data_IF_377457046689
#
_entry.id   IF_377457046689
#
_cell.length_a   1.000
_cell.length_b   1.000
_cell.length_c   1.000
_cell.angle_alpha   90.00
_cell.angle_beta   90.00
_cell.angle_gamma   90.00
#
_symmetry.space_group_name_H-M   'P 1'
#
loop_
_entity.id
_entity.type
_entity.pdbx_description
1 polymer ?
#
# COMPACT_ATOMS: atom_id res chain seq x y z
N UNK A 1 1.34 -4.83 16.08
CA UNK A 1 1.06 -3.55 15.75
C UNK A 1 1.72 -3.05 14.58
N UNK A 2 1.41 -3.27 13.31
CA UNK A 2 1.94 -2.59 12.80
C UNK A 2 2.33 -0.74 12.00
N UNK A 3 3.15 -0.55 12.78
CA UNK A 3 3.61 1.19 12.72
C UNK A 3 4.01 1.86 11.33
N UNK A 4 4.59 1.09 10.65
CA UNK A 4 5.07 1.66 9.18
C UNK A 4 4.38 1.23 8.01
N UNK A 5 3.18 1.80 7.56
CA UNK A 5 2.38 1.49 6.50
C UNK A 5 3.05 2.95 5.67
N UNK A 6 4.32 3.77 5.38
CA UNK A 6 4.30 4.68 4.58
C UNK A 6 3.79 5.02 3.09
N UNK A 7 2.92 6.05 3.55
CA UNK A 7 1.85 5.92 2.42
C UNK A 7 2.89 6.90 1.20
N UNK A 8 3.07 6.40 0.09
CA UNK A 8 3.93 7.34 -1.33
C UNK A 8 2.83 8.27 -1.69
N UNK A 9 3.34 9.68 -1.11
CA UNK A 9 2.42 10.91 -1.27
C UNK A 9 3.46 11.19 -2.86
N UNK A 10 2.18 11.40 -3.25
CA UNK A 10 2.90 12.16 -4.84
C UNK A 10 2.96 13.70 -4.88
N UNK A 11 1.93 14.07 -4.23
CA UNK A 11 1.90 15.80 -4.42
C UNK A 11 1.40 16.60 -3.28
N UNK A 12 2.55 17.53 -2.37
CA UNK A 12 1.73 18.10 -1.40
C UNK A 12 1.50 19.59 -2.29
N UNK A 13 0.69 20.20 -1.69
CA UNK A 13 0.82 21.91 -2.34
C UNK A 13 0.67 22.41 -0.43
N UNK A 14 2.15 23.80 -0.92
CA UNK A 14 2.45 24.56 0.55
C UNK A 14 1.86 25.82 -0.40
N UNK A 15 2.27 27.22 0.32
CA UNK A 15 2.55 28.65 0.15
C UNK A 15 3.26 29.04 -1.14
N UNK A 16 4.17 28.03 -1.50
CA UNK A 16 5.06 28.29 -3.29
C UNK A 16 4.27 27.70 -4.15
N UNK A 17 3.04 26.74 -3.84
CA UNK A 17 2.59 25.95 -4.77
C UNK A 17 1.56 26.82 -5.82
N UNK A 18 1.67 26.85 -7.31
CA UNK A 18 0.87 27.33 -8.58
C UNK A 18 -0.77 27.40 -7.82
N UNK A 19 -0.74 28.68 -7.65
CA UNK A 19 -2.08 29.09 -7.22
C UNK A 19 -3.38 28.45 -8.36
N UNK A 20 -2.74 28.19 -9.86
CA UNK A 20 -3.58 27.83 -10.41
C UNK A 20 -4.11 26.10 -10.82
N UNK A 21 -3.11 26.06 -9.95
CA UNK A 21 -2.90 24.36 -9.72
C UNK A 21 -4.23 23.86 -8.38
N UNK A 22 -3.70 24.83 -7.30
CA UNK A 22 -4.56 24.58 -6.33
C UNK A 22 -6.24 24.63 -6.81
N UNK A 23 -6.28 25.81 -7.45
CA UNK A 23 -7.57 26.16 -7.70
C UNK A 23 -8.37 25.08 -8.01
N UNK A 24 -7.80 23.87 -9.24
CA UNK A 24 -8.22 22.59 -9.52
C UNK A 24 -8.80 21.72 -8.03
N UNK A 25 -8.94 22.09 -6.94
CA UNK A 25 -9.21 21.36 -5.63
C UNK A 25 -10.42 21.66 -5.02
N UNK A 26 -10.84 23.45 -5.59
CA UNK A 26 -12.08 23.88 -4.57
C UNK A 26 -12.94 23.10 -4.88
N UNK A 27 -13.42 22.82 -3.62
CA UNK A 27 -14.51 21.85 -3.13
C UNK A 27 -14.56 20.87 -2.97
N UNK A 28 -13.40 19.94 -3.41
CA UNK A 28 -12.81 18.99 -3.44
C UNK A 28 -12.33 18.44 -2.01
N UNK A 29 -12.18 16.94 -1.72
CA UNK A 29 -11.51 17.03 0.04
C UNK A 29 -10.01 16.63 -0.73
N UNK A 30 -9.49 17.32 0.76
CA UNK A 30 -8.12 16.98 1.15
C UNK A 30 -7.71 17.01 2.44
N UNK A 31 -6.41 16.45 2.71
CA UNK A 31 -5.92 16.17 3.65
C UNK A 31 -4.84 17.47 4.01
N UNK A 32 -5.41 17.41 5.28
CA UNK A 32 -5.23 19.30 5.74
C UNK A 32 -3.64 18.77 6.83
N UNK A 33 -2.87 19.27 7.15
CA UNK A 33 -1.87 19.56 8.03
C UNK A 33 -0.98 20.95 8.04
N UNK A 34 -0.34 21.05 9.46
CA UNK A 34 0.20 22.69 9.56
C UNK A 34 1.74 21.83 9.71
N UNK A 35 1.86 20.67 9.71
CA UNK A 35 3.32 19.88 9.42
C UNK A 35 3.34 18.94 8.33
N UNK A 36 4.53 18.93 7.36
CA UNK A 36 4.97 17.95 6.46
C UNK A 36 4.93 16.89 6.52
N UNK A 37 5.33 16.36 8.25
CA UNK A 37 5.62 15.39 8.42
C UNK A 37 4.13 14.45 8.76
N UNK A 38 3.01 15.29 9.06
CA UNK A 38 1.94 14.36 9.27
C UNK A 38 1.09 13.76 8.46
N UNK A 39 1.56 13.80 6.69
CA UNK A 39 1.61 13.37 6.08
C UNK A 39 1.76 11.92 5.36
N UNK A 40 2.83 11.33 6.41
CA UNK A 40 3.08 10.20 6.83
C UNK A 40 2.84 9.16 7.89
N UNK A 41 1.86 9.58 7.90
CA UNK A 41 0.81 8.81 8.36
C UNK A 41 -0.63 9.42 8.60
N UNK A 42 -1.71 9.59 7.84
CA UNK A 42 -2.22 10.34 7.37
C UNK A 42 -4.07 10.19 8.53
N UNK A 43 -4.14 8.95 9.11
CA UNK A 43 -5.26 8.56 9.54
C UNK A 43 -5.01 8.98 11.27
N UNK A 44 -3.95 9.27 11.54
CA UNK A 44 -3.30 9.94 13.19
C UNK A 44 -3.03 11.80 12.91
N UNK A 45 -2.92 12.28 12.06
CA UNK A 45 -2.00 13.09 12.34
C UNK A 45 -2.64 14.55 11.50
N UNK A 46 -3.58 13.76 10.13
CA UNK A 46 -4.22 14.87 9.29
C UNK A 46 -5.78 14.72 9.48
N UNK A 47 -6.32 16.02 9.07
CA UNK A 47 -7.86 16.31 9.15
C UNK A 47 -7.94 16.58 7.47
N UNK A 48 -9.51 15.84 7.02
CA UNK A 48 -9.98 15.52 5.75
C UNK A 48 -10.96 16.62 6.06
N UNK A 49 -10.83 17.54 4.94
CA UNK A 49 -11.60 18.65 4.74
C UNK A 49 -12.02 18.77 3.15
N UNK A 50 -13.07 19.67 2.75
CA UNK A 50 -13.01 20.48 1.20
C UNK A 50 -12.17 21.81 1.53
N UNK A 51 -11.37 21.56 0.84
CA UNK A 51 -10.98 22.93 0.11
C UNK A 51 -11.50 23.78 -0.35
N UNK A 52 -12.09 25.01 0.61
CA UNK A 52 -12.60 26.20 0.60
C UNK A 52 -11.99 27.01 -0.40
N UNK A 53 -10.86 27.54 -0.02
CA UNK A 53 -9.93 29.00 -0.57
C UNK A 53 -8.65 28.23 -0.21
N UNK A 54 -7.55 29.39 -1.03
CA UNK A 54 -6.61 29.84 -0.81
C UNK A 54 -6.06 31.37 -0.66
N UNK A 55 -5.08 31.84 -0.04
CA UNK A 55 -4.39 32.80 0.42
C UNK A 55 -2.97 32.83 0.05
N UNK A 56 -2.57 32.86 -0.97
CA UNK A 56 -1.11 32.64 -1.22
C UNK A 56 0.31 33.63 -0.53
N UNK A 57 -0.46 34.46 0.20
CA UNK A 57 0.37 35.28 1.31
C UNK A 57 0.45 35.18 2.53
N UNK A 58 -0.64 34.37 2.90
CA UNK A 58 -0.47 33.91 4.27
C UNK A 58 0.38 32.70 4.58
N UNK A 59 0.78 32.57 6.05
CA UNK A 59 1.63 31.42 6.10
C UNK A 59 0.76 30.07 6.25
N UNK A 60 -0.66 30.55 6.46
CA UNK A 60 -1.23 29.34 6.33
C UNK A 60 -2.08 29.37 5.36
N UNK A 61 -2.26 29.22 4.08
CA UNK A 61 -2.70 29.54 2.78
C UNK A 61 -3.86 29.14 2.22
N UNK A 62 -4.25 27.65 2.86
CA UNK A 62 -5.46 26.69 2.72
C UNK A 62 -6.32 27.24 3.56
N UNK A 63 -7.40 27.31 3.43
CA UNK A 63 -8.63 27.11 4.04
C UNK A 63 -9.78 25.84 3.75
N UNK A 64 -9.60 25.00 4.98
CA UNK A 64 -10.35 23.81 4.99
C UNK A 64 -11.10 24.01 5.97
N UNK A 65 -12.49 23.10 5.93
CA UNK A 65 -13.64 22.85 7.05
C UNK A 65 -13.51 23.91 7.88
N UNK A 66 -13.03 25.58 7.83
CA UNK A 66 -13.12 26.77 8.51
C UNK A 66 -12.28 26.80 9.35
N UNK A 67 -10.97 26.45 8.66
CA UNK A 67 -9.45 26.59 9.39
C UNK A 67 -8.41 26.72 8.79
N UNK A 68 -7.47 27.05 9.12
CA UNK A 68 -6.29 27.44 8.30
C UNK A 68 -4.98 26.37 7.72
N UNK A 69 -4.64 26.11 7.30
CA UNK A 69 -3.68 24.91 6.94
C UNK A 69 -2.53 25.57 6.23
N UNK A 70 -1.11 24.71 6.54
CA UNK A 70 0.25 25.13 5.66
C UNK A 70 0.17 24.32 4.82
N UNK A 71 -0.12 23.15 4.87
CA UNK A 71 -0.11 22.48 3.45
C UNK A 71 -1.45 21.45 3.38
N UNK A 72 -1.97 21.32 2.07
CA UNK A 72 -2.73 20.59 1.92
C UNK A 72 -2.28 19.03 0.53
N UNK A 73 -3.11 18.10 0.81
CA UNK A 73 -2.88 16.33 -0.14
C UNK A 73 -4.03 16.36 -0.88
N UNK A 74 -4.34 16.41 -1.99
CA UNK A 74 -5.64 16.08 -2.38
C UNK A 74 -5.34 14.45 -2.50
N UNK A 75 -6.90 13.95 -2.27
CA UNK A 75 -6.93 12.67 -1.92
C UNK A 75 -6.53 11.67 -3.03
N UNK A 76 -6.69 12.38 -4.18
CA UNK A 76 -6.61 11.74 -5.58
C UNK A 76 -5.10 11.51 -5.68
N UNK A 77 -4.09 12.40 -4.70
CA UNK A 77 -2.50 11.37 -4.44
C UNK A 77 -1.98 10.89 -3.74
N UNK A 78 -2.81 10.73 -2.67
CA UNK A 78 -3.09 9.41 -1.72
C UNK A 78 -2.91 7.88 -2.64
N UNK A 79 -2.20 7.46 -2.68
CA UNK A 79 -2.19 5.39 -3.46
C UNK A 79 -3.39 5.36 -2.14
N UNK A 80 -4.54 4.99 -2.73
CA UNK A 80 -5.25 3.89 -1.28
C UNK A 80 -4.24 2.66 -1.40
N UNK A 81 -3.71 2.51 -0.12
CA UNK A 81 -3.65 1.07 -0.08
C UNK A 81 -4.24 -0.06 -0.33
N UNK A 82 -3.92 -0.78 -1.84
CA UNK A 82 -4.57 -1.92 -2.10
C UNK A 82 -4.72 -2.68 -0.29
N UNK A 83 -5.31 -3.41 -0.72
CA UNK A 83 -6.10 -4.15 0.78
C UNK A 83 -6.26 -5.59 0.03
N UNK A 84 -5.54 -6.53 0.26
CA UNK A 84 -5.13 -8.16 -0.07
C UNK A 84 -5.68 -9.11 0.73
N UNK A 85 -6.10 -10.13 0.89
CA UNK A 85 -6.40 -11.14 1.66
C UNK A 85 -5.73 -12.52 1.03
N UNK A 86 -5.22 -13.33 1.70
CA UNK A 86 -4.67 -14.24 1.07
C UNK A 86 -5.35 -14.80 0.19
N UNK A 87 -4.69 -15.96 -0.68
CA UNK A 87 -4.94 -16.74 -1.55
C UNK A 87 -6.16 -17.92 -1.22
N UNK A 88 -6.96 -18.05 -1.84
CA UNK A 88 -7.62 -19.65 -1.66
C UNK A 88 -7.23 -20.26 -2.21
N UNK A 89 -7.12 -22.10 -2.15
CA UNK A 89 -6.46 -22.68 -2.84
C UNK A 89 -6.47 -22.73 -3.99
N UNK A 90 -7.31 -22.78 -4.79
CA UNK A 90 -7.93 -22.40 -6.20
C UNK A 90 -7.67 -21.22 -6.59
N UNK A 91 -7.46 -20.33 -6.04
CA UNK A 91 -6.58 -19.18 -6.71
C UNK A 91 -5.16 -19.02 -6.78
N UNK A 92 -4.56 -19.79 -5.98
CA UNK A 92 -3.46 -19.61 -5.79
C UNK A 92 -2.74 -20.81 -6.98
N UNK A 93 -3.54 -21.97 -6.92
CA UNK A 93 -3.45 -22.65 -8.55
C UNK A 93 -3.72 -22.15 -9.47
N UNK A 94 -4.83 -21.22 -9.96
CA UNK A 94 -5.34 -20.56 -11.04
C UNK A 94 -3.91 -19.48 -11.21
N UNK A 95 -3.45 -19.08 -10.34
CA UNK A 95 -1.97 -17.64 -10.56
C UNK A 95 -0.33 -18.51 -11.00
N UNK A 96 -0.72 -19.75 -10.27
CA UNK A 96 0.86 -20.38 -10.47
C UNK A 96 0.89 -21.86 -10.94
N UNK A 97 1.56 -22.33 -11.87
CA UNK A 97 1.49 -23.51 -12.90
C UNK A 97 2.98 -24.49 -11.57
N UNK A 98 2.22 -25.54 -11.69
CA UNK A 98 3.38 -26.77 -10.97
C UNK A 98 4.15 -26.69 -11.94
N UNK A 99 5.50 -27.00 -11.39
CA UNK A 99 6.50 -26.77 -12.37
C UNK A 99 7.34 -25.29 -12.79
N UNK A 100 6.33 -24.25 -12.17
CA UNK A 100 6.89 -22.66 -12.58
C UNK A 100 8.25 -21.97 -11.11
N UNK A 101 8.60 -21.43 -11.67
CA UNK A 101 9.74 -20.99 -10.56
C UNK A 101 8.72 -19.32 -10.15
N UNK A 102 8.46 -19.48 -8.54
CA UNK A 102 8.34 -18.38 -8.23
C UNK A 102 9.34 -17.94 -7.41
N UNK A 103 9.46 -16.25 -7.80
CA UNK A 103 10.47 -15.73 -7.29
C UNK A 103 9.94 -14.75 -6.22
N UNK A 104 10.50 -15.15 -4.84
CA UNK A 104 9.83 -14.21 -3.35
C UNK A 104 10.78 -14.49 -2.66
N UNK A 105 10.02 -13.01 -1.63
CA UNK A 105 11.26 -12.73 -0.73
C UNK A 105 10.46 -12.63 0.81
N UNK A 106 11.31 -12.79 1.81
CA UNK A 106 10.79 -12.22 3.24
C UNK A 106 10.48 -10.99 3.47
N UNK A 107 9.33 -10.56 3.86
CA UNK A 107 8.99 -9.25 4.32
C UNK A 107 9.83 -8.45 5.26
N UNK A 108 10.23 -9.69 6.12
CA UNK A 108 11.39 -9.58 7.22
C UNK A 108 12.60 -8.92 6.81
N UNK A 109 13.19 -9.45 5.26
CA UNK A 109 14.25 -9.64 5.02
C UNK A 109 14.44 -9.29 3.36
N UNK A 110 13.72 -8.28 3.04
CA UNK A 110 13.44 -7.53 1.61
C UNK A 110 14.38 -7.21 0.85
N UNK A 111 15.69 -7.91 1.36
CA UNK A 111 17.17 -7.51 0.59
C UNK A 111 17.36 -9.01 -0.16
N UNK A 112 16.92 -9.97 0.42
CA UNK A 112 17.05 -11.82 -0.20
C UNK A 112 15.90 -11.87 -1.06
N UNK A 113 16.16 -12.40 -2.55
CA UNK A 113 15.15 -13.19 -2.87
C UNK A 113 15.65 -14.22 -3.06
N UNK A 114 14.70 -15.12 -3.32
CA UNK A 114 14.91 -16.86 -3.75
C UNK A 114 14.13 -17.20 -4.35
N UNK A 115 14.38 -17.94 -5.24
CA UNK A 115 14.12 -18.44 -6.63
C UNK A 115 13.70 -19.92 -6.63
N UNK A 116 12.39 -20.04 -6.66
CA UNK A 116 11.76 -21.93 -6.00
C UNK A 116 10.90 -22.27 -7.09
N UNK A 117 11.47 -23.33 -7.05
CA UNK A 117 10.11 -24.55 -7.93
C UNK A 117 8.79 -24.63 -6.80
N UNK A 118 7.78 -24.03 -7.83
CA UNK A 118 6.39 -24.90 -6.98
C UNK A 118 6.27 -25.88 -7.29
N UNK A 119 6.29 -27.23 -6.40
CA UNK A 119 6.27 -28.39 -6.56
C UNK A 119 4.81 -29.04 -6.49
N UNK A 120 3.79 -28.41 -6.08
CA UNK A 120 2.78 -28.61 -5.74
C UNK A 120 2.06 -28.60 -4.39
N UNK A 121 0.92 -29.04 -4.17
CA UNK A 121 0.29 -28.62 -2.65
C UNK A 121 -0.01 -30.01 -2.31
N UNK A 122 -0.19 -30.09 -0.69
CA UNK A 122 -0.19 -31.18 -0.01
C UNK A 122 -1.36 -30.82 1.14
N UNK A 123 -2.39 -32.00 1.49
CA UNK A 123 -2.99 -31.41 2.86
C UNK A 123 -2.51 -31.35 4.00
N UNK A 124 -3.02 -30.48 4.50
CA UNK A 124 -2.29 -30.50 6.13
C UNK A 124 -3.59 -31.24 6.76
N UNK A 125 -3.42 -32.40 7.47
CA UNK A 125 -4.47 -33.03 7.91
C UNK A 125 -4.73 -32.58 9.69
N UNK A 126 -3.55 -32.08 10.36
CA UNK A 126 -3.23 -31.61 11.26
C UNK A 126 -4.19 -30.03 11.66
N UNK A 127 -4.08 -29.49 11.05
CA UNK A 127 -4.69 -28.26 10.67
C UNK A 127 -6.27 -27.80 9.74
N UNK A 128 -6.24 -29.03 9.27
CA UNK A 128 -7.60 -28.87 7.87
C UNK A 128 -7.19 -28.08 6.69
N UNK A 129 -6.33 -28.15 6.26
CA UNK A 129 -5.69 -26.89 5.62
C UNK A 129 -5.12 -27.42 4.14
N UNK A 130 -4.39 -26.74 3.55
CA UNK A 130 -3.37 -27.17 2.70
C UNK A 130 -2.36 -26.17 2.41
N UNK A 131 -1.03 -27.20 2.35
CA UNK A 131 0.35 -26.28 2.24
C UNK A 131 0.51 -26.84 0.69
N UNK A 132 1.49 -25.07 0.62
CA UNK A 132 2.02 -25.33 -0.92
C UNK A 132 3.25 -25.48 -0.63
N UNK A 133 3.58 -26.39 -1.73
CA UNK A 133 5.09 -26.91 -1.67
C UNK A 133 6.44 -26.37 -2.30
N UNK A 134 6.93 -25.18 -1.75
CA UNK A 134 8.15 -24.25 -2.70
C UNK A 134 9.26 -24.50 -2.78
N UNK A 135 10.11 -25.80 -3.36
CA UNK A 135 10.96 -26.79 -3.57
C UNK A 135 11.24 -27.42 -2.41
N UNK A 136 11.80 -27.20 -1.27
CA UNK A 136 11.89 -28.35 -0.10
C UNK A 136 10.86 -28.14 0.95
N UNK A 137 10.55 -26.88 0.75
CA UNK A 137 9.51 -25.82 2.47
C UNK A 137 8.37 -26.19 1.88
N UNK A 138 7.55 -26.30 3.30
CA UNK A 138 5.98 -26.27 3.07
C UNK A 138 5.66 -24.96 3.83
N UNK A 139 4.77 -24.41 3.27
CA UNK A 139 4.06 -23.14 3.60
C UNK A 139 2.60 -23.51 3.90
N UNK A 140 1.65 -22.87 4.65
CA UNK A 140 0.15 -22.63 4.41
C UNK A 140 0.03 -21.00 3.79
N UNK A 141 -0.94 -20.92 3.14
CA UNK A 141 -1.68 -19.73 2.11
C UNK A 141 -1.40 -18.59 3.56
N UNK A 142 -1.63 -18.66 4.49
CA UNK A 142 -1.40 -17.71 5.50
C UNK A 142 -0.28 -17.42 6.02
N UNK A 143 0.65 -18.55 5.76
CA UNK A 143 2.37 -17.56 5.99
C UNK A 143 2.77 -17.00 5.17
N UNK A 144 2.57 -17.54 3.83
CA UNK A 144 3.22 -17.22 2.50
C UNK A 144 2.72 -15.32 2.42
N UNK A 145 1.09 -15.37 2.91
CA UNK A 145 0.50 -14.34 2.42
C UNK A 145 0.68 -13.14 3.71
N UNK A 146 1.39 -13.63 4.96
CA UNK A 146 1.56 -12.56 6.21
C UNK A 146 3.28 -12.36 6.38
N UNK A 147 3.88 -13.42 5.55
CA UNK A 147 5.51 -13.40 5.78
C UNK A 147 6.32 -13.43 4.49
N UNK A 148 5.69 -13.03 3.33
CA UNK A 148 6.46 -13.40 2.29
C UNK A 148 5.71 -12.02 1.38
N UNK A 149 6.29 -12.01 0.08
CA UNK A 149 5.83 -11.02 -1.07
C UNK A 149 6.76 -12.02 -2.52
N UNK A 150 5.87 -12.45 -3.83
CA UNK A 150 5.78 -12.63 -4.78
C UNK A 150 6.41 -11.55 -5.56
N UNK A 151 7.29 -12.14 -6.67
CA UNK A 151 7.36 -10.71 -7.89
C UNK A 151 6.74 -11.76 -9.16
N UNK A 152 5.83 -10.18 -9.24
CA UNK A 152 5.00 -10.55 -10.92
C UNK A 152 5.64 -10.09 -12.36
N UNK A 153 6.04 -11.21 -12.63
CA UNK A 153 7.15 -10.54 -13.88
C UNK A 153 7.76 -9.54 -13.68
N UNK A 154 8.02 -8.22 -13.40
CA UNK A 154 9.30 -7.51 -13.46
C UNK A 154 9.78 -7.38 -11.80
N UNK A 155 11.36 -6.89 -11.93
CA UNK A 155 11.97 -7.35 -11.00
C UNK A 155 11.61 -6.70 -9.95
N UNK A 156 10.67 -5.11 -10.43
CA UNK A 156 10.65 -4.21 -8.70
C UNK A 156 8.84 -4.69 -8.57
N UNK A 157 7.45 -5.17 -9.26
CA UNK A 157 6.79 -5.65 -8.65
C UNK A 157 6.83 -6.74 -7.43
N UNK A 158 6.75 -6.50 -6.77
CA UNK A 158 6.68 -7.20 -5.19
C UNK A 158 5.16 -7.03 -4.99
N UNK A 159 4.74 -8.09 -4.81
CA UNK A 159 2.91 -8.37 -4.11
C UNK A 159 2.58 -9.60 -3.02
N UNK A 160 1.70 -9.37 -2.70
CA UNK A 160 1.89 -10.17 -1.06
C UNK A 160 0.89 -11.44 -2.01
N UNK A 161 1.16 -12.60 -1.34
CA UNK A 161 0.62 -14.01 -1.66
C UNK A 161 -1.08 -14.00 -1.53
N UNK A 162 -1.72 -13.10 -2.47
CA UNK A 162 -3.23 -12.44 -2.51
C UNK A 162 -3.61 -11.98 -3.38
N UNK A 163 -5.29 -11.71 -3.14
CA UNK A 163 -5.70 -11.20 -4.37
C UNK A 163 -6.45 -9.91 -3.48
N UNK A 164 -6.11 -8.78 -4.71
CA UNK A 164 -6.64 -7.31 -4.11
C UNK A 164 -8.05 -7.48 -4.31
N UNK A 165 -8.81 -6.56 -2.54
CA UNK A 165 -10.24 -6.69 -2.55
C UNK A 165 -10.59 -5.05 -2.98
#
# INVERSE_FOLDING_TARGET
>A
MDLDKKIKVKKIFDVFSDIEEVKKYYGKEVYCADFIENFSNLKLYTNKFVLKNSFPQECKPFLCGGQQYRFILPCEFVEQEKQYRPFTIDEFLNHFDIGEVIVFRSKAMPGYTCHVLFVGYVEDRKNNGMNIILGQYRFSLKELFSSYEYCDGDSDNWLPFGVEQ
#
